data_IF_256249225971
#
_entry.id   IF_256249225971
#
_cell.length_a   1.000
_cell.length_b   1.000
_cell.length_c   1.000
_cell.angle_alpha   90.00
_cell.angle_beta   90.00
_cell.angle_gamma   90.00
#
_symmetry.space_group_name_H-M   'P 1'
#
loop_
_entity.id
_entity.type
_entity.pdbx_description
1 polymer ?
#
# COMPACT_ATOMS: atom_id res chain seq x y z
N UNK A 1 19.99 -7.35 -19.74
CA UNK A 1 20.65 -8.08 -18.52
C UNK A 1 21.67 -8.46 -19.52
N UNK A 2 22.78 -7.97 -18.94
CA UNK A 2 23.96 -8.49 -19.90
C UNK A 2 24.72 -9.72 -18.60
N UNK A 3 24.75 -10.91 -19.14
CA UNK A 3 25.46 -11.61 -18.16
C UNK A 3 27.44 -11.52 -18.64
N UNK A 4 27.76 -11.53 -17.26
CA UNK A 4 29.28 -11.50 -17.91
C UNK A 4 30.14 -12.70 -18.05
N UNK A 5 30.91 -12.34 -18.52
CA UNK A 5 32.13 -14.00 -18.65
C UNK A 5 32.44 -14.83 -17.27
N UNK A 6 32.15 -14.07 -16.30
CA UNK A 6 32.30 -14.24 -15.04
C UNK A 6 31.30 -15.07 -14.63
N UNK A 7 30.05 -14.98 -15.00
CA UNK A 7 29.28 -15.88 -14.33
C UNK A 7 28.98 -17.24 -15.00
N UNK A 8 29.31 -17.52 -16.30
CA UNK A 8 29.65 -18.72 -17.31
C UNK A 8 30.63 -19.65 -16.35
N UNK A 9 31.53 -18.62 -15.68
CA UNK A 9 33.13 -19.26 -14.70
C UNK A 9 32.62 -19.67 -14.02
N UNK A 10 31.82 -19.84 -13.06
CA UNK A 10 31.13 -19.83 -11.96
C UNK A 10 30.01 -21.15 -11.88
N UNK A 11 29.33 -20.86 -13.22
CA UNK A 11 28.49 -22.05 -13.22
C UNK A 11 29.29 -23.29 -13.76
N UNK A 12 30.19 -23.25 -14.38
CA UNK A 12 31.05 -24.42 -14.61
C UNK A 12 31.83 -25.06 -13.58
N UNK A 13 31.87 -24.37 -12.79
CA UNK A 13 32.79 -24.87 -11.18
C UNK A 13 31.40 -25.50 -10.58
N UNK A 14 30.20 -25.17 -10.61
CA UNK A 14 28.59 -25.41 -10.11
C UNK A 14 29.01 -27.04 -10.46
N UNK A 15 28.98 -26.91 -11.72
CA UNK A 15 28.74 -28.32 -12.64
C UNK A 15 30.32 -29.47 -12.49
N UNK A 16 30.81 -28.92 -11.98
CA UNK A 16 31.97 -30.16 -11.68
C UNK A 16 31.25 -30.92 -10.52
N UNK A 17 30.96 -32.03 -10.77
CA UNK A 17 31.06 -33.07 -10.02
C UNK A 17 32.27 -33.80 -10.25
N UNK A 18 33.37 -33.77 -9.06
CA UNK A 18 34.42 -34.21 -8.27
C UNK A 18 34.59 -35.85 -8.76
N UNK A 19 34.76 -36.51 -9.84
CA UNK A 19 35.01 -37.78 -10.21
C UNK A 19 36.57 -38.21 -8.93
N UNK A 20 35.77 -37.99 -7.94
CA UNK A 20 36.60 -38.95 -6.96
C UNK A 20 36.26 -39.98 -5.67
N UNK A 21 35.58 -41.00 -6.49
CA UNK A 21 35.10 -42.11 -6.01
C UNK A 21 36.42 -43.11 -5.54
N UNK A 22 36.34 -42.83 -4.59
CA UNK A 22 37.51 -43.78 -3.66
C UNK A 22 37.70 -43.78 -1.99
N UNK A 23 36.34 -45.10 -1.71
CA UNK A 23 36.84 -46.42 -1.07
C UNK A 23 38.00 -46.06 0.70
N UNK A 24 36.82 -45.91 1.60
CA UNK A 24 37.43 -46.95 2.85
C UNK A 24 36.97 -46.63 3.94
N UNK A 25 36.41 -47.77 4.46
CA UNK A 25 35.33 -48.05 5.66
C UNK A 25 36.26 -47.47 6.92
N UNK A 26 34.96 -47.50 8.28
CA UNK A 26 35.07 -47.19 9.40
C UNK A 26 35.87 -45.45 9.73
N UNK A 27 34.69 -44.79 9.94
CA UNK A 27 34.69 -44.12 11.42
C UNK A 27 33.29 -42.94 11.08
N UNK A 28 32.38 -42.20 10.89
CA UNK A 28 31.33 -41.17 11.38
C UNK A 28 31.62 -40.88 12.47
N UNK A 29 32.34 -39.90 12.88
CA UNK A 29 31.67 -38.96 14.21
C UNK A 29 30.49 -39.01 14.42
N UNK A 30 29.80 -39.26 15.73
CA UNK A 30 28.43 -39.46 15.75
C UNK A 30 28.39 -37.83 16.44
N UNK A 31 27.83 -37.38 15.22
CA UNK A 31 27.23 -35.83 15.52
C UNK A 31 26.04 -35.65 16.60
N UNK A 32 26.08 -35.23 17.14
CA UNK A 32 24.44 -35.27 18.74
C UNK A 32 23.45 -35.00 17.72
N UNK A 33 22.52 -35.06 16.67
CA UNK A 33 21.94 -34.93 15.94
C UNK A 33 20.98 -36.02 16.09
N UNK A 34 21.46 -37.12 16.58
CA UNK A 34 20.62 -38.51 16.48
C UNK A 34 19.60 -38.15 17.59
N UNK A 35 19.00 -37.59 18.43
CA UNK A 35 18.79 -37.77 19.71
C UNK A 35 17.00 -36.74 19.68
N UNK A 36 16.94 -36.12 18.81
CA UNK A 36 15.88 -35.66 18.86
C UNK A 36 15.04 -36.36 17.59
N UNK A 37 14.21 -36.45 18.61
CA UNK A 37 12.47 -37.19 17.74
C UNK A 37 11.83 -36.39 17.23
N UNK A 38 10.86 -36.85 17.03
CA UNK A 38 9.61 -35.84 16.55
C UNK A 38 9.00 -35.03 17.48
N UNK A 39 9.12 -34.98 18.44
CA UNK A 39 8.62 -34.56 19.45
C UNK A 39 9.38 -33.86 20.90
N UNK A 40 11.07 -33.23 20.20
CA UNK A 40 12.05 -32.83 20.77
C UNK A 40 11.63 -31.07 20.35
N UNK A 41 10.87 -30.45 20.72
CA UNK A 41 10.99 -28.68 20.45
C UNK A 41 11.05 -27.83 21.73
N UNK A 42 11.94 -27.21 22.02
CA UNK A 42 12.14 -26.92 23.33
C UNK A 42 11.18 -25.58 23.32
N UNK A 43 10.41 -25.64 24.46
CA UNK A 43 9.54 -24.91 25.39
C UNK A 43 10.12 -23.76 25.19
N UNK A 44 10.27 -22.28 25.08
CA UNK A 44 11.14 -20.96 25.50
C UNK A 44 11.96 -20.54 24.93
N UNK A 45 11.55 -19.86 23.98
CA UNK A 45 12.94 -18.63 23.52
C UNK A 45 12.42 -17.72 24.18
N UNK A 46 13.07 -17.62 25.50
CA UNK A 46 12.66 -16.14 25.76
C UNK A 46 13.57 -15.07 24.99
N UNK A 47 13.18 -14.51 23.89
CA UNK A 47 13.60 -13.63 23.41
C UNK A 47 14.06 -12.27 24.39
N UNK A 48 15.17 -12.29 24.60
CA UNK A 48 16.08 -11.43 25.11
C UNK A 48 16.49 -10.46 24.22
N UNK A 49 15.29 -9.08 24.06
CA UNK A 49 15.24 -8.29 23.26
C UNK A 49 16.88 -7.04 23.83
N UNK A 50 17.83 -7.16 22.94
CA UNK A 50 19.06 -6.70 23.11
C UNK A 50 18.89 -5.15 22.91
N UNK A 51 18.93 -4.13 23.68
CA UNK A 51 18.54 -3.10 23.61
C UNK A 51 19.64 -2.05 22.76
N UNK A 52 18.87 -1.84 21.53
CA UNK A 52 19.43 -1.07 20.45
C UNK A 52 18.48 -0.02 20.04
N UNK A 53 18.69 1.45 20.62
CA UNK A 53 18.06 2.72 20.43
C UNK A 53 17.10 2.77 18.93
N UNK A 54 15.92 2.56 19.26
CA UNK A 54 15.10 2.82 18.17
C UNK A 54 13.61 3.45 18.79
N UNK A 55 12.95 4.45 18.39
CA UNK A 55 12.77 5.83 19.34
C UNK A 55 10.97 5.36 19.30
N UNK A 56 10.87 5.39 20.50
CA UNK A 56 9.33 5.03 21.22
C UNK A 56 8.06 5.36 20.08
N UNK A 57 7.66 4.51 20.03
CA UNK A 57 5.66 4.46 19.27
C UNK A 57 5.27 3.18 20.33
N UNK A 58 5.83 2.57 21.14
CA UNK A 58 4.79 1.37 21.86
C UNK A 58 3.31 2.23 22.36
N UNK A 59 2.42 3.06 22.45
CA UNK A 59 1.74 3.49 23.00
C UNK A 59 0.59 2.06 22.74
N UNK A 60 0.55 0.86 23.35
CA UNK A 60 -0.16 -0.13 23.68
C UNK A 60 -1.54 0.70 23.31
N UNK A 61 -2.10 0.31 22.34
CA UNK A 61 -3.64 0.09 21.44
C UNK A 61 -4.13 -0.73 22.29
N UNK A 62 -5.33 -0.51 22.74
CA UNK A 62 -6.05 -1.85 23.49
C UNK A 62 -6.54 -2.67 22.57
N UNK A 63 -5.68 -3.89 22.51
CA UNK A 63 -5.87 -4.64 21.13
C UNK A 63 -7.24 -6.05 21.74
N UNK A 64 -8.26 -6.33 21.12
CA UNK A 64 -8.97 -6.92 21.68
C UNK A 64 -8.56 -8.57 21.59
N UNK A 65 -8.23 -9.00 22.83
CA UNK A 65 -7.77 -10.20 22.69
C UNK A 65 -7.99 -11.71 21.81
N UNK A 66 -9.00 -11.77 20.97
CA UNK A 66 -8.98 -12.18 19.63
C UNK A 66 -9.03 -11.67 18.68
N UNK A 67 -8.25 -10.54 18.34
CA UNK A 67 -7.42 -9.77 17.03
C UNK A 67 -6.09 -10.48 16.93
N UNK A 68 -6.03 -11.46 15.63
CA UNK A 68 -4.99 -12.06 14.90
C UNK A 68 -3.79 -10.98 14.69
N UNK A 69 -4.60 -9.64 13.92
CA UNK A 69 -4.00 -8.61 13.53
C UNK A 69 -4.35 -7.34 13.85
N UNK A 70 -3.09 -6.21 13.85
CA UNK A 70 -3.33 -5.02 14.39
C UNK A 70 -3.03 -4.20 13.20
N UNK A 71 -3.73 -3.04 13.17
CA UNK A 71 -3.86 -2.78 11.62
C UNK A 71 -2.83 -1.98 11.78
N UNK A 72 -1.94 -1.84 12.70
CA UNK A 72 -0.69 -1.24 12.46
C UNK A 72 0.96 -2.55 12.25
N UNK A 73 0.80 -3.52 12.34
CA UNK A 73 1.08 -4.46 12.11
C UNK A 73 1.07 -4.87 10.22
N UNK A 74 -0.04 -4.33 9.63
CA UNK A 74 -0.13 -4.84 8.53
C UNK A 74 0.07 -3.43 7.18
N UNK A 75 1.32 -4.02 6.50
CA UNK A 75 2.17 -2.49 6.22
C UNK A 75 1.44 -2.05 5.07
N UNK A 76 1.02 -0.87 5.11
CA UNK A 76 0.55 0.07 4.17
C UNK A 76 1.29 -0.09 2.56
N UNK A 77 0.21 -0.90 1.87
CA UNK A 77 1.14 -1.39 0.39
C UNK A 77 1.08 -0.14 -0.34
N UNK A 78 1.79 0.87 -1.17
CA UNK A 78 1.28 2.14 -1.59
C UNK A 78 0.62 1.56 -3.19
N UNK A 79 0.67 0.46 -3.25
CA UNK A 79 -0.02 -0.01 -5.07
C UNK A 79 -0.69 -1.42 -4.58
N UNK A 80 -2.00 -1.30 -4.31
CA UNK A 80 -2.61 -2.72 -4.41
C UNK A 80 -1.97 -3.22 -6.07
N UNK A 81 -1.15 -4.33 -5.59
CA UNK A 81 -0.66 -5.26 -6.85
C UNK A 81 -1.79 -6.37 -7.53
N UNK A 82 -3.01 -6.53 -6.68
CA UNK A 82 -3.85 -7.03 -7.17
C UNK A 82 -4.85 -6.46 -8.64
N UNK A 83 -4.84 -4.96 -8.26
CA UNK A 83 -5.09 -4.42 -9.44
C UNK A 83 -4.62 -4.46 -10.67
N UNK A 84 -3.48 -5.22 -10.62
CA UNK A 84 -3.10 -6.03 -12.03
C UNK A 84 -3.52 -7.24 -12.66
N UNK A 85 -3.75 -7.96 -11.86
CA UNK A 85 -4.19 -9.32 -12.06
C UNK A 85 -5.84 -9.90 -11.93
N UNK A 86 -6.17 -8.52 -11.51
CA UNK A 86 -7.88 -8.71 -11.50
C UNK A 86 -8.64 -8.81 -12.79
N UNK A 87 -9.51 -9.49 -13.19
CA UNK A 87 -10.13 -9.76 -14.50
C UNK A 87 -11.35 -8.70 -14.14
N UNK A 88 -11.24 -8.03 -13.78
CA UNK A 88 -12.47 -6.92 -13.52
C UNK A 88 -11.82 -5.57 -14.59
N UNK A 89 -13.02 -4.90 -15.27
CA UNK A 89 -12.74 -3.70 -16.08
C UNK A 89 -12.16 -2.41 -15.55
N UNK A 90 -10.88 -2.17 -15.46
CA UNK A 90 -10.59 -0.52 -15.13
C UNK A 90 -12.09 0.52 -16.06
N UNK A 91 -12.44 1.12 -15.10
CA UNK A 91 -13.61 2.52 -15.15
C UNK A 91 -12.88 3.65 -15.67
N UNK A 92 -13.76 4.20 -16.84
CA UNK A 92 -13.24 5.59 -16.69
C UNK A 92 -13.39 6.38 -15.52
N UNK A 93 -11.91 7.33 -15.65
CA UNK A 93 -12.26 8.31 -14.67
C UNK A 93 -11.46 9.50 -15.22
N UNK A 94 -12.50 10.85 -14.61
CA UNK A 94 -11.56 12.64 -14.63
C UNK A 94 -10.98 12.75 -12.77
N UNK A 95 -10.16 13.38 -13.07
CA UNK A 95 -9.79 14.23 -12.21
C UNK A 95 -10.06 16.07 -12.65
N UNK A 96 -10.45 16.98 -11.54
CA UNK A 96 -11.30 17.95 -11.25
C UNK A 96 -10.74 18.85 -10.23
N UNK A 97 -10.25 19.41 -10.16
CA UNK A 97 -10.14 20.24 -9.01
C UNK A 97 -10.77 21.61 -8.56
N UNK A 98 -11.04 22.05 -7.31
CA UNK A 98 -11.90 22.91 -6.94
C UNK A 98 -11.52 23.86 -5.80
N UNK A 99 -11.89 25.49 -6.33
CA UNK A 99 -11.37 26.19 -5.24
C UNK A 99 -12.28 26.94 -4.56
N UNK A 100 -12.55 27.28 -3.61
CA UNK A 100 -13.20 27.92 -2.22
C UNK A 100 -12.56 29.31 -2.81
N UNK A 101 -13.66 29.96 -3.36
CA UNK A 101 -13.52 31.75 -4.18
C UNK A 101 -14.13 32.53 -2.75
N UNK A 102 -14.01 33.30 -1.88
CA UNK A 102 -14.83 34.27 -1.22
C UNK A 102 -15.00 35.87 -1.97
N UNK A 103 -15.87 36.38 -1.18
CA UNK A 103 -16.15 37.80 -1.73
C UNK A 103 -14.67 38.98 -1.26
N UNK A 104 -13.58 38.43 -1.23
CA UNK A 104 -12.34 38.91 -0.65
C UNK A 104 -11.46 38.28 -1.84
N UNK A 105 -11.52 37.56 -2.18
CA UNK A 105 -11.18 37.38 -3.65
C UNK A 105 -11.42 37.64 -4.70
N UNK A 106 -13.44 38.08 -5.00
CA UNK A 106 -13.33 38.32 -6.15
C UNK A 106 -13.65 39.33 -5.74
N UNK A 107 -13.99 40.38 -5.23
CA UNK A 107 -13.97 41.92 -4.94
C UNK A 107 -12.98 42.69 -4.80
N UNK A 108 -11.95 41.95 -3.87
CA UNK A 108 -10.76 43.19 -3.49
C UNK A 108 -9.39 42.42 -3.39
N UNK A 109 -9.01 40.80 -4.54
CA UNK A 109 -8.20 40.29 -4.48
C UNK A 109 -7.20 40.43 -3.53
N UNK A 110 -8.00 40.24 -2.13
CA UNK A 110 -6.94 39.90 -1.31
C UNK A 110 -6.65 39.09 -0.35
N UNK A 111 -7.47 37.60 -0.97
CA UNK A 111 -6.86 36.44 -0.30
C UNK A 111 -5.22 35.86 -0.98
N UNK A 112 -5.14 36.22 -1.99
CA UNK A 112 -3.85 35.87 -2.88
C UNK A 112 -3.68 34.88 -3.44
N UNK A 113 -5.08 34.57 -3.53
CA UNK A 113 -5.50 32.73 -4.60
C UNK A 113 -5.34 32.91 -6.02
N UNK A 114 -4.05 32.01 -6.17
CA UNK A 114 -4.15 31.96 -7.86
C UNK A 114 -5.30 30.68 -8.37
N UNK A 115 -5.03 31.01 -9.99
CA UNK A 115 -6.25 30.50 -10.69
C UNK A 115 -5.22 28.90 -10.72
N UNK A 116 -4.47 28.79 -10.11
CA UNK A 116 -3.85 27.33 -10.20
C UNK A 116 -4.22 26.03 -9.55
N UNK A 117 -3.82 25.19 -9.43
CA UNK A 117 -4.43 23.91 -8.73
C UNK A 117 -3.93 23.94 -7.35
N UNK A 118 -2.10 24.65 -6.98
CA UNK A 118 -2.07 24.77 -5.92
C UNK A 118 -2.94 25.32 -4.70
N UNK A 119 -3.75 26.21 -5.22
CA UNK A 119 -4.41 27.24 -4.38
C UNK A 119 -6.10 26.23 -4.09
N UNK A 120 -6.37 25.18 -4.98
CA UNK A 120 -7.47 24.22 -5.00
C UNK A 120 -7.63 23.61 -3.67
N UNK A 121 -8.08 23.67 -2.59
CA UNK A 121 -8.43 23.03 -1.54
C UNK A 121 -8.93 21.17 -1.75
N UNK A 122 -10.10 21.08 -2.69
CA UNK A 122 -10.64 19.71 -2.93
C UNK A 122 -10.09 19.83 -4.53
N UNK A 123 -9.81 18.44 -4.43
CA UNK A 123 -9.93 17.63 -5.35
C UNK A 123 -11.27 16.58 -5.95
N UNK A 124 -11.83 16.83 -7.11
CA UNK A 124 -12.52 15.72 -7.10
C UNK A 124 -12.64 14.70 -8.63
N UNK A 125 -12.75 13.30 -8.14
CA UNK A 125 -12.48 12.35 -9.01
C UNK A 125 -14.28 12.10 -9.45
N UNK A 126 -14.41 12.18 -10.74
CA UNK A 126 -15.14 12.01 -11.44
C UNK A 126 -15.11 10.59 -12.22
N UNK A 127 -15.94 9.50 -11.51
CA UNK A 127 -15.77 7.87 -12.31
C UNK A 127 -16.80 7.36 -12.75
N UNK A 128 -17.10 7.01 -13.99
CA UNK A 128 -18.32 6.01 -14.93
C UNK A 128 -18.40 4.68 -14.37
N UNK A 129 -19.47 4.64 -13.98
CA UNK A 129 -19.50 2.95 -13.55
C UNK A 129 -20.85 2.52 -14.40
N UNK A 130 -21.08 2.72 -15.72
CA UNK A 130 -22.43 2.31 -16.48
C UNK A 130 -22.43 0.67 -15.79
N UNK A 131 -24.17 0.39 -15.41
CA UNK A 131 -24.36 -0.76 -15.31
C UNK A 131 -24.86 -1.31 -13.67
N UNK A 132 -24.10 -0.35 -13.00
CA UNK A 132 -23.55 -0.44 -11.37
C UNK A 132 -24.69 -0.31 -10.52
N UNK A 133 -24.78 -0.72 -9.50
CA UNK A 133 -26.03 -0.19 -8.75
C UNK A 133 -25.05 0.55 -7.36
N UNK A 134 -25.58 1.43 -6.51
CA UNK A 134 -25.03 2.19 -5.43
C UNK A 134 -24.21 1.22 -4.54
N UNK A 135 -25.21 0.07 -3.87
CA UNK A 135 -25.12 -0.95 -3.14
C UNK A 135 -23.98 -1.88 -3.21
N UNK A 136 -23.61 -2.06 -4.85
CA UNK A 136 -22.23 -2.98 -5.14
C UNK A 136 -21.30 -2.19 -4.89
N UNK A 137 -20.80 -0.75 -5.30
CA UNK A 137 -19.77 0.05 -4.76
C UNK A 137 -19.19 0.28 -3.16
N UNK A 138 -18.01 -0.58 -3.49
CA UNK A 138 -16.98 -0.65 -2.04
C UNK A 138 -16.31 0.22 -2.44
N UNK A 139 -15.70 1.61 -1.61
CA UNK A 139 -14.63 2.41 -1.83
C UNK A 139 -14.15 2.49 -0.38
N UNK A 140 -12.56 2.49 -0.77
CA UNK A 140 -11.26 2.52 0.54
C UNK A 140 -10.57 3.78 -0.03
N UNK A 141 -10.77 4.79 1.19
CA UNK A 141 -9.63 5.85 0.82
C UNK A 141 -8.87 5.79 1.64
N UNK A 142 -7.63 6.06 1.66
CA UNK A 142 -6.48 6.48 2.52
C UNK A 142 -5.90 7.48 1.85
N UNK A 143 -4.97 8.21 2.99
CA UNK A 143 -4.46 9.32 2.57
C UNK A 143 -3.64 9.34 1.57
N UNK A 144 -2.96 8.19 0.76
CA UNK A 144 -2.45 8.49 -0.29
C UNK A 144 -3.01 7.86 -1.47
N UNK A 145 -4.14 7.05 -1.03
CA UNK A 145 -4.74 6.07 -1.65
C UNK A 145 -5.87 5.57 -2.01
N UNK A 146 -6.74 5.76 -3.58
CA UNK A 146 -8.15 5.47 -3.56
C UNK A 146 -8.42 4.02 -3.98
N UNK A 147 -9.17 3.27 -3.74
CA UNK A 147 -9.60 1.65 -3.61
C UNK A 147 -10.73 1.60 -4.49
N UNK A 148 -11.33 1.78 -5.01
CA UNK A 148 -12.76 1.52 -5.78
C UNK A 148 -12.81 -0.11 -6.07
N UNK A 149 -14.09 -0.76 -6.05
CA UNK A 149 -14.38 -2.06 -6.12
C UNK A 149 -15.57 -2.17 -6.16
N UNK A 150 -16.27 -2.80 -7.47
CA UNK A 150 -17.54 -3.39 -7.85
C UNK A 150 -17.49 -4.10 -8.74
N UNK A 151 -19.05 -5.30 -8.55
CA UNK A 151 -18.55 -6.36 -9.27
C UNK A 151 -17.64 -6.03 -10.57
N UNK A 152 -18.22 -5.73 -11.53
CA UNK A 152 -18.00 -5.58 -12.88
C UNK A 152 -16.16 -4.39 -12.96
N UNK A 153 -16.66 -3.57 -12.29
CA UNK A 153 -14.86 -2.91 -12.35
C UNK A 153 -13.98 -2.65 -11.16
N UNK A 154 -12.84 -2.16 -10.98
CA UNK A 154 -11.71 -2.58 -10.09
C UNK A 154 -10.76 -1.52 -10.56
N UNK A 155 -10.79 -0.39 -9.52
CA UNK A 155 -10.31 1.13 -9.76
C UNK A 155 -9.11 1.11 -8.67
N UNK A 156 -7.79 1.23 -8.81
CA UNK A 156 -6.73 1.45 -7.87
C UNK A 156 -5.90 2.27 -8.01
N UNK A 157 -6.14 3.85 -7.74
CA UNK A 157 -5.69 5.44 -7.71
C UNK A 157 -4.48 5.77 -6.77
N UNK A 158 -3.14 5.71 -6.97
CA UNK A 158 -2.00 6.69 -5.97
C UNK A 158 -2.32 8.00 -6.31
N UNK A 159 -2.93 8.72 -5.42
CA UNK A 159 -3.08 9.57 -4.94
C UNK A 159 -1.92 10.85 -5.18
N UNK A 160 -1.67 12.12 -5.69
CA UNK A 160 -0.06 12.62 -6.67
C UNK A 160 -0.44 13.78 -4.68
N UNK A 161 -1.20 13.58 -4.00
CA UNK A 161 -1.13 14.15 -2.86
C UNK A 161 -2.15 13.63 -1.84
N UNK A 162 -1.48 13.63 -0.39
CA UNK A 162 -2.19 13.73 1.10
C UNK A 162 -3.59 14.27 0.98
N UNK A 163 -4.70 13.15 1.16
CA UNK A 163 -6.30 13.21 1.66
C UNK A 163 -6.51 13.38 2.78
N UNK A 164 -6.96 14.07 3.38
CA UNK A 164 -8.21 13.70 4.55
C UNK A 164 -9.29 12.52 4.38
N UNK A 165 -9.50 11.60 5.05
CA UNK A 165 -10.59 10.80 4.46
C UNK A 165 -11.62 11.44 5.32
N UNK A 166 -11.84 11.77 6.88
CA UNK A 166 -12.65 12.24 7.15
C UNK A 166 -13.28 13.37 6.56
N UNK A 167 -12.94 14.31 6.09
CA UNK A 167 -13.36 15.30 5.34
C UNK A 167 -13.82 15.09 4.07
N UNK A 168 -13.56 14.01 3.54
CA UNK A 168 -14.16 13.80 2.31
C UNK A 168 -15.32 12.92 2.19
N UNK A 169 -15.84 13.13 0.94
CA UNK A 169 -17.02 12.71 0.61
C UNK A 169 -17.55 11.66 -0.56
N UNK A 170 -18.37 11.38 -0.64
CA UNK A 170 -18.53 10.54 -2.37
C UNK A 170 -20.22 11.00 -2.54
N UNK A 171 -20.96 10.89 -3.63
CA UNK A 171 -21.84 11.23 -4.17
C UNK A 171 -21.97 10.85 -5.49
N UNK A 172 -22.98 9.51 -5.24
CA UNK A 172 -23.32 8.54 -6.05
C UNK A 172 -24.74 9.25 -7.07
N UNK A 173 -24.43 9.45 -8.74
CA UNK A 173 -25.61 9.89 -9.26
C UNK A 173 -26.32 8.67 -10.44
N UNK A 174 -27.25 8.45 -9.76
CA UNK A 174 -27.83 7.62 -10.71
C UNK A 174 -28.47 7.59 -12.18
N UNK A 175 -29.14 8.74 -12.47
CA UNK A 175 -29.12 9.02 -13.52
C UNK A 175 -28.10 8.86 -14.91
N UNK A 176 -26.74 9.00 -14.40
CA UNK A 176 -25.43 9.05 -15.25
C UNK A 176 -24.75 7.75 -14.60
N UNK A 177 -24.82 7.42 -13.97
CA UNK A 177 -23.90 6.08 -13.31
C UNK A 177 -22.89 6.30 -13.12
N UNK A 178 -22.31 7.33 -12.37
CA UNK A 178 -21.43 8.57 -11.96
C UNK A 178 -21.22 8.06 -10.82
N UNK A 179 -20.20 8.10 -10.11
CA UNK A 179 -19.66 8.31 -9.01
C UNK A 179 -18.71 9.60 -8.94
N UNK A 180 -18.93 10.72 -7.71
CA UNK A 180 -18.19 11.59 -7.68
C UNK A 180 -17.68 11.62 -6.58
N UNK A 181 -15.93 11.67 -6.37
CA UNK A 181 -15.65 11.75 -4.91
C UNK A 181 -14.91 13.20 -4.82
N UNK A 182 -15.00 13.52 -3.76
CA UNK A 182 -14.91 14.98 -3.45
C UNK A 182 -13.73 14.57 -2.22
N UNK A 183 -12.51 14.83 -2.41
CA UNK A 183 -11.38 14.33 -1.45
C UNK A 183 -10.48 16.49 -1.37
N UNK A 184 -11.04 16.01 0.24
CA UNK A 184 -9.84 17.36 0.81
C UNK A 184 -8.35 17.08 0.76
N UNK A 185 -7.83 18.08 -0.14
CA UNK A 185 -6.81 17.82 0.39
C UNK A 185 -5.68 18.12 1.17
N UNK A 186 -4.62 17.82 2.07
CA UNK A 186 -3.88 18.27 2.67
C UNK A 186 -2.69 18.33 2.49
N UNK A 187 -2.15 19.49 2.40
CA UNK A 187 -0.94 20.59 1.95
C UNK A 187 0.27 20.60 3.06
N UNK A 188 1.52 20.31 2.70
CA UNK A 188 2.49 20.71 3.99
C UNK A 188 2.14 22.47 4.24
N UNK A 189 2.08 23.11 2.80
CA UNK A 189 2.08 24.89 2.75
C UNK A 189 0.73 25.38 2.22
N UNK A 190 -0.25 24.70 2.31
CA UNK A 190 -1.77 25.07 2.25
C UNK A 190 -1.69 26.53 3.01
N UNK A 191 -1.16 26.90 3.84
CA UNK A 191 -1.04 28.26 4.80
C UNK A 191 -0.68 28.94 3.84
N UNK A 192 0.45 29.05 3.35
CA UNK A 192 1.09 29.81 2.38
C UNK A 192 1.04 30.12 0.93
N UNK A 193 0.22 28.67 0.31
CA UNK A 193 -0.13 28.58 -1.01
C UNK A 193 -1.17 29.13 -1.16
N UNK A 194 -0.93 31.00 -1.70
CA UNK A 194 -1.76 31.57 -2.56
C UNK A 194 -1.79 31.73 -3.63
#
# INVERSE_FOLDING_TARGET
>A
MDFSGIDIKKLAELFHQNEDSSSEDDDLPRSAVSKLGPGDVPSMVKVRSTEGNEENIDRSVETDSKSIWNLNEVPEVPVCDDASYDPRQRPDYEFTYRQYVGAEDLYLQLGQKTPATASCEKMIIIIKLPGEKKADIDICLNKHHLDLRSPMYRLSLALPHEVDPDTSSGEWRESKSTLTITLTLRREFDFVNF
#
